data_IF_596138736521
#
_entry.id   IF_596138736521
#
_cell.length_a   1.000
_cell.length_b   1.000
_cell.length_c   1.000
_cell.angle_alpha   90.00
_cell.angle_beta   90.00
_cell.angle_gamma   90.00
#
_symmetry.space_group_name_H-M   'P 1'
#
loop_
_entity.id
_entity.type
_entity.pdbx_description
1 polymer ?
#
# COMPACT_ATOMS: atom_id res chain seq x y z
N UNK A 1 1.83 11.75 -1.40
CA UNK A 1 2.73 12.59 -1.92
C UNK A 1 4.54 12.03 -1.42
N UNK A 2 4.25 10.58 -1.19
CA UNK A 2 5.44 9.82 -0.80
C UNK A 2 6.41 9.62 -1.73
N UNK A 3 5.85 9.55 -2.66
CA UNK A 3 6.99 9.49 -4.29
C UNK A 3 7.68 11.01 -4.61
N UNK A 4 7.64 12.12 -3.55
CA UNK A 4 8.48 13.12 -3.97
C UNK A 4 9.71 12.79 -3.69
N UNK A 5 10.86 13.12 -4.84
CA UNK A 5 11.90 12.91 -5.13
C UNK A 5 13.03 13.61 -3.99
N UNK A 6 14.06 13.36 -3.12
CA UNK A 6 14.60 13.30 -1.82
C UNK A 6 14.94 14.97 -2.44
N UNK A 7 15.69 14.84 -3.35
CA UNK A 7 16.75 15.94 -4.28
C UNK A 7 15.58 17.25 -4.19
N UNK A 8 14.72 16.96 -3.81
CA UNK A 8 13.29 18.16 -3.95
C UNK A 8 12.63 18.29 -2.59
N UNK A 9 13.59 17.96 -1.94
CA UNK A 9 13.25 17.82 -0.51
C UNK A 9 14.61 19.44 0.36
N UNK A 10 15.11 19.55 -0.23
CA UNK A 10 16.66 20.60 0.25
C UNK A 10 17.53 19.40 1.42
N UNK A 11 18.00 18.08 0.98
CA UNK A 11 18.82 17.16 0.87
C UNK A 11 19.77 17.72 0.40
N UNK A 12 21.89 17.42 0.67
CA UNK A 12 22.18 18.09 0.13
C UNK A 12 22.99 17.01 -0.93
N UNK A 13 23.34 17.94 -2.04
CA UNK A 13 23.74 17.04 -2.87
C UNK A 13 24.40 15.32 -3.04
N UNK A 14 25.41 15.75 -1.88
CA UNK A 14 26.24 14.57 -1.77
C UNK A 14 25.23 13.33 -0.49
N UNK A 15 24.48 13.77 0.51
CA UNK A 15 23.76 12.97 1.06
C UNK A 15 22.90 12.17 0.34
N UNK A 16 21.81 13.10 -0.69
CA UNK A 16 21.23 12.39 -2.70
C UNK A 16 22.25 11.16 -2.55
N UNK A 17 23.12 11.73 -3.53
CA UNK A 17 24.10 10.97 -3.94
C UNK A 17 24.53 9.58 -2.86
N UNK A 18 24.51 9.49 -1.73
CA UNK A 18 24.83 8.62 -0.78
C UNK A 18 23.85 7.65 -0.60
N UNK A 19 22.48 8.26 -0.51
CA UNK A 19 21.21 7.66 -0.52
C UNK A 19 21.01 7.03 -1.82
N UNK A 20 21.15 7.50 -2.66
CA UNK A 20 20.90 7.04 -4.24
C UNK A 20 21.47 5.82 -4.54
N UNK A 21 22.94 5.73 -3.58
CA UNK A 21 23.63 4.20 -4.33
C UNK A 21 22.61 3.12 -3.51
N UNK A 22 22.13 3.47 -2.26
CA UNK A 22 21.22 2.02 -1.77
C UNK A 22 19.82 1.93 -1.91
N UNK A 23 19.56 2.60 -3.73
CA UNK A 23 18.35 2.99 -3.88
C UNK A 23 17.14 3.48 -3.46
N UNK A 24 17.67 4.33 -2.15
CA UNK A 24 16.55 5.49 -1.83
C UNK A 24 16.78 6.74 -2.10
N UNK A 25 15.39 6.88 -3.08
CA UNK A 25 15.11 8.34 -3.97
C UNK A 25 13.77 8.89 -3.95
N UNK A 26 13.16 8.83 -3.02
CA UNK A 26 11.99 9.23 -2.64
C UNK A 26 12.15 9.23 -0.72
N UNK A 27 10.95 9.94 -1.00
CA UNK A 27 10.89 10.68 1.08
C UNK A 27 9.93 9.03 1.29
N UNK A 28 9.38 8.27 0.73
CA UNK A 28 8.90 7.00 0.99
C UNK A 28 10.01 5.93 1.52
N UNK A 29 10.71 6.01 0.26
CA UNK A 29 11.88 5.25 0.41
C UNK A 29 12.49 5.48 1.67
N UNK A 30 13.05 6.63 2.08
CA UNK A 30 13.58 6.98 3.38
C UNK A 30 12.65 6.96 4.39
N UNK A 31 11.31 7.42 4.36
CA UNK A 31 10.90 6.86 5.80
C UNK A 31 10.91 5.54 6.25
N UNK A 32 10.21 4.69 4.88
CA UNK A 32 10.42 3.35 5.25
C UNK A 32 11.65 2.72 6.17
N UNK A 33 12.68 3.54 6.16
CA UNK A 33 14.03 2.65 6.65
C UNK A 33 14.00 3.09 8.09
N UNK A 34 14.24 2.26 9.46
CA UNK A 34 14.67 2.23 11.09
C UNK A 34 16.29 4.04 10.83
N UNK A 35 15.81 4.60 11.63
CA UNK A 35 16.92 5.44 12.13
C UNK A 35 18.23 4.37 12.10
N UNK A 36 18.74 3.29 12.63
CA UNK A 36 19.99 2.80 12.65
C UNK A 36 19.90 2.64 11.15
N UNK A 37 19.68 2.40 10.20
CA UNK A 37 19.33 1.82 8.90
C UNK A 37 20.34 3.35 8.17
N UNK A 38 19.47 4.56 8.75
CA UNK A 38 19.69 5.81 8.02
C UNK A 38 21.39 6.19 8.43
N UNK A 39 21.35 6.08 9.70
CA UNK A 39 22.62 5.98 10.48
C UNK A 39 23.53 5.70 9.41
N UNK A 40 24.02 4.11 9.04
CA UNK A 40 24.72 3.58 8.76
C UNK A 40 25.01 4.55 7.21
N UNK A 41 24.04 4.59 6.37
CA UNK A 41 24.13 4.93 4.78
C UNK A 41 24.31 6.15 4.78
N UNK A 42 23.67 7.42 5.42
CA UNK A 42 24.16 8.43 5.41
C UNK A 42 25.60 8.76 6.44
N UNK A 43 26.21 7.88 7.30
CA UNK A 43 27.01 8.20 8.36
C UNK A 43 26.89 9.47 9.47
N UNK A 44 25.76 9.74 9.26
CA UNK A 44 25.37 10.84 10.42
C UNK A 44 24.68 10.24 11.76
N UNK A 45 25.07 11.18 13.10
CA UNK A 45 24.48 10.59 14.39
C UNK A 45 23.10 10.30 14.42
N UNK A 46 22.81 10.22 15.44
CA UNK A 46 21.02 9.69 15.45
C UNK A 46 20.54 11.18 15.49
N UNK A 47 21.17 12.56 16.24
CA UNK A 47 20.29 13.39 15.92
C UNK A 47 20.19 13.93 14.61
N UNK A 48 21.47 13.73 14.15
CA UNK A 48 21.60 14.33 12.62
C UNK A 48 20.51 13.48 11.54
N UNK A 49 20.18 12.09 11.97
CA UNK A 49 19.23 11.36 11.61
C UNK A 49 17.70 12.34 11.89
N UNK A 50 17.75 11.67 12.99
CA UNK A 50 16.16 12.54 13.55
C UNK A 50 15.67 14.06 12.64
N UNK A 51 16.58 14.72 12.47
CA UNK A 51 16.93 16.53 12.05
C UNK A 51 16.59 15.71 10.22
N UNK A 52 16.98 15.14 9.26
CA UNK A 52 16.35 14.45 8.13
C UNK A 52 14.71 13.79 8.03
N UNK A 53 14.71 12.89 9.31
CA UNK A 53 13.31 12.72 8.88
C UNK A 53 12.42 13.43 9.51
N UNK A 54 12.56 14.50 10.63
CA UNK A 54 11.59 15.81 10.81
C UNK A 54 11.19 16.09 9.13
N UNK A 55 12.73 16.65 8.82
CA UNK A 55 12.54 17.51 6.97
C UNK A 55 11.90 16.65 5.98
N UNK A 56 12.21 16.04 6.12
CA UNK A 56 11.88 14.49 5.07
C UNK A 56 9.83 14.26 5.11
N UNK A 57 9.94 14.08 6.22
CA UNK A 57 8.44 13.73 6.80
C UNK A 57 7.48 15.04 6.52
N UNK A 58 8.23 16.39 6.86
CA UNK A 58 7.31 17.43 6.76
C UNK A 58 7.02 17.42 5.59
N UNK A 59 8.22 17.66 4.70
CA UNK A 59 8.03 17.83 2.89
C UNK A 59 6.87 16.80 2.16
N UNK A 60 6.61 15.73 3.10
CA UNK A 60 5.75 14.81 2.05
C UNK A 60 4.72 14.66 2.92
N UNK A 61 4.19 15.19 4.15
CA UNK A 61 3.46 15.39 4.66
C UNK A 61 1.75 15.53 3.96
N UNK A 62 0.78 15.05 3.88
CA UNK A 62 -0.72 15.31 3.30
C UNK A 62 -1.03 16.75 3.88
N UNK A 63 -1.86 17.58 3.78
CA UNK A 63 -2.44 18.51 4.50
C UNK A 63 -2.99 18.12 5.87
N UNK A 64 -2.97 18.62 6.53
CA UNK A 64 -4.46 18.58 7.85
C UNK A 64 -5.51 18.27 7.05
N UNK A 65 -6.67 17.52 7.24
CA UNK A 65 -7.87 17.42 6.90
C UNK A 65 -9.07 16.84 8.32
N UNK A 66 -9.78 17.70 8.34
CA UNK A 66 -11.37 16.88 8.91
C UNK A 66 -11.81 15.47 8.77
N UNK A 67 -11.92 14.68 9.77
CA UNK A 67 -12.54 13.66 9.37
C UNK A 67 -13.93 13.65 8.49
N UNK A 68 -14.27 14.85 8.77
CA UNK A 68 -15.55 15.20 7.90
C UNK A 68 -15.05 15.30 6.30
N UNK A 69 -13.94 16.08 6.28
CA UNK A 69 -13.53 16.39 4.76
C UNK A 69 -12.77 15.14 4.25
N UNK A 70 -12.49 14.04 5.00
CA UNK A 70 -11.75 12.81 4.29
C UNK A 70 -13.43 11.82 3.63
N UNK A 71 -14.30 11.92 5.03
CA UNK A 71 -15.20 11.57 4.27
C UNK A 71 -15.80 11.77 3.48
N UNK A 72 -16.09 12.89 2.60
CA UNK A 72 -16.30 13.59 1.31
C UNK A 72 -15.65 14.03 0.73
N UNK A 73 -14.46 13.42 0.98
CA UNK A 73 -12.89 12.83 -0.72
C UNK A 73 -13.66 11.07 -0.82
N UNK A 74 -13.81 10.70 0.27
CA UNK A 74 -14.19 9.19 -0.11
C UNK A 74 -15.31 8.89 -0.96
N UNK A 75 -16.22 10.18 -0.60
CA UNK A 75 -17.64 9.78 -1.53
C UNK A 75 -17.34 10.44 -3.02
N UNK A 76 -16.32 11.00 -3.71
CA UNK A 76 -16.03 11.63 -4.63
C UNK A 76 -15.12 10.62 -5.14
N UNK A 77 -13.84 10.12 -4.70
CA UNK A 77 -13.03 9.17 -5.46
C UNK A 77 -13.72 8.10 -5.61
N UNK A 78 -13.11 8.31 -7.55
CA UNK A 78 -13.86 7.33 -8.09
C UNK A 78 -13.59 5.20 -8.21
N UNK A 79 -12.68 5.31 -7.30
CA UNK A 79 -11.79 4.48 -7.30
C UNK A 79 -12.66 3.80 -6.01
N UNK A 80 -13.05 2.23 -6.49
CA UNK A 80 -13.82 1.64 -5.73
C UNK A 80 -13.51 1.13 -4.36
N UNK A 81 -14.38 1.37 -3.40
CA UNK A 81 -14.20 1.45 -1.79
C UNK A 81 -13.66 -0.55 -1.27
N UNK A 82 -14.66 -1.15 -2.51
CA UNK A 82 -14.94 -2.49 -1.80
C UNK A 82 -14.87 -3.25 -3.49
N UNK A 83 -14.41 -4.71 -3.44
CA UNK A 83 -14.20 -5.15 -4.06
C UNK A 83 -15.71 -6.89 -3.98
N UNK A 84 -16.64 -6.26 -4.61
CA UNK A 84 -17.83 -7.66 -4.28
C UNK A 84 -17.29 -9.51 -4.48
N UNK A 85 -17.50 -9.87 -3.97
CA UNK A 85 -17.41 -11.30 -3.50
C UNK A 85 -18.15 -11.96 -4.23
N UNK A 86 -19.16 -11.68 -4.75
CA UNK A 86 -20.57 -12.09 -5.70
C UNK A 86 -21.07 -12.95 -4.65
N UNK A 87 -21.38 -13.32 -3.06
CA UNK A 87 -21.38 -13.81 -2.51
C UNK A 87 -22.37 -12.75 -1.49
N UNK A 88 -23.90 -13.07 -1.76
CA UNK A 88 -24.37 -11.46 -1.30
C UNK A 88 -24.70 -11.51 0.07
N UNK A 89 -24.69 -12.68 0.88
CA UNK A 89 -24.49 -12.86 1.90
C UNK A 89 -23.57 -12.31 3.32
N UNK A 90 -22.50 -12.74 2.59
CA UNK A 90 -20.81 -12.34 2.74
C UNK A 90 -20.75 -10.57 2.44
N UNK A 91 -21.10 -10.45 0.95
CA UNK A 91 -21.27 -8.54 1.02
C UNK A 91 -21.77 -8.20 2.00
N UNK A 92 -23.09 -8.45 2.08
CA UNK A 92 -23.76 -7.77 2.88
C UNK A 92 -23.23 -7.87 4.36
N UNK A 93 -22.69 -8.90 4.61
CA UNK A 93 -21.73 -8.58 6.24
C UNK A 93 -20.41 -7.94 6.25
N UNK A 94 -20.04 -7.51 5.01
CA UNK A 94 -18.73 -6.90 5.12
C UNK A 94 -19.02 -5.77 4.50
N UNK A 95 -19.96 -5.37 4.40
CA UNK A 95 -20.53 -3.85 3.91
C UNK A 95 -20.49 -3.33 2.43
N UNK A 96 -20.65 -4.51 1.45
CA UNK A 96 -20.10 -4.17 0.22
C UNK A 96 -18.73 -4.67 -0.40
N UNK A 97 -18.79 -5.90 0.65
CA UNK A 97 -17.29 -6.61 0.15
C UNK A 97 -15.83 -6.64 0.85
N UNK A 98 -14.90 -7.23 -0.31
CA UNK A 98 -13.90 -6.90 0.08
C UNK A 98 -12.83 -5.88 -0.03
N UNK A 99 -12.54 -5.01 1.70
CA UNK A 99 -12.00 -3.44 1.57
C UNK A 99 -11.11 -3.45 0.79
N UNK A 100 -11.21 -2.50 -0.43
CA UNK A 100 -9.74 -2.11 -0.84
C UNK A 100 -8.99 -1.56 0.05
N UNK A 101 -7.40 -1.07 -0.35
CA UNK A 101 -6.44 -0.70 0.38
C UNK A 101 -6.58 -1.23 2.35
N UNK A 102 -6.58 -2.27 1.99
CA UNK A 102 -6.35 -2.78 3.34
C UNK A 102 -5.93 -4.41 3.50
N UNK A 103 -5.60 -5.04 4.80
CA UNK A 103 -5.17 -6.26 4.35
C UNK A 103 -5.82 -7.04 5.10
N UNK A 104 -6.22 -8.06 4.51
CA UNK A 104 -7.62 -8.81 5.10
C UNK A 104 -7.20 -10.40 4.83
N UNK A 105 -7.08 -10.89 6.79
CA UNK A 105 -6.85 -12.42 6.49
C UNK A 105 -7.99 -13.09 6.31
N UNK A 106 -7.53 -14.43 5.68
CA UNK A 106 -8.71 -15.43 5.37
C UNK A 106 -8.05 -17.01 6.30
N UNK A 107 -8.99 -17.28 6.90
CA UNK A 107 -8.46 -18.22 8.21
C UNK A 107 -9.48 -19.49 8.52
N UNK A 108 -8.91 -20.65 8.77
CA UNK A 108 -9.92 -21.80 8.58
C UNK A 108 -9.53 -23.06 8.58
N UNK A 109 -10.12 -23.81 8.80
CA UNK A 109 -9.85 -25.48 8.63
C UNK A 109 -9.15 -25.78 7.28
N UNK A 110 -8.12 -26.78 7.00
CA UNK A 110 -8.04 -27.80 5.65
C UNK A 110 -9.10 -27.87 4.61
N UNK A 111 -9.53 -27.47 3.51
CA UNK A 111 -10.43 -28.26 2.99
C UNK A 111 -11.70 -26.89 2.85
N UNK A 112 -11.59 -25.66 3.69
CA UNK A 112 -12.69 -25.39 4.25
C UNK A 112 -12.93 -24.17 3.27
N UNK A 113 -12.49 -24.29 2.11
CA UNK A 113 -12.20 -23.03 0.31
C UNK A 113 -11.49 -22.28 0.22
N UNK A 114 -10.18 -22.14 1.34
CA UNK A 114 -9.67 -20.85 1.29
C UNK A 114 -9.08 -20.24 -0.02
N UNK A 115 -8.21 -21.67 -0.39
CA UNK A 115 -7.62 -21.26 -2.11
C UNK A 115 -9.05 -21.28 -2.62
N UNK A 116 -9.58 -21.77 -2.76
CA UNK A 116 -11.01 -21.59 -3.77
C UNK A 116 -11.53 -19.94 -3.85
N UNK A 117 -11.49 -19.65 -2.59
CA UNK A 117 -12.04 -18.30 -2.46
C UNK A 117 -11.06 -17.16 -3.14
N UNK A 118 -9.84 -17.48 -2.55
CA UNK A 118 -8.61 -16.23 -3.27
C UNK A 118 -8.63 -16.59 -4.74
N UNK A 119 -8.55 -17.88 -5.68
CA UNK A 119 -8.66 -17.72 -7.10
C UNK A 119 -9.65 -16.71 -7.15
N UNK A 120 -11.52 -17.30 -6.91
CA UNK A 120 -12.44 -16.49 -7.24
C UNK A 120 -12.11 -15.03 -7.01
N UNK A 121 -11.40 -14.60 -5.91
CA UNK A 121 -11.43 -13.45 -5.95
C UNK A 121 -10.24 -12.71 -6.88
N UNK A 122 -9.12 -13.21 -7.15
CA UNK A 122 -8.67 -12.73 -8.41
C UNK A 122 -8.96 -12.67 -9.97
N UNK A 123 -9.71 -13.40 -10.20
CA UNK A 123 -10.67 -13.39 -11.33
C UNK A 123 -11.80 -12.08 -11.16
N UNK A 124 -12.84 -12.29 -10.11
CA UNK A 124 -13.41 -10.81 -9.95
C UNK A 124 -12.44 -9.30 -10.22
N UNK A 125 -11.02 -9.54 -9.21
CA UNK A 125 -10.63 -8.71 -9.56
C UNK A 125 -9.91 -7.83 -11.07
N UNK A 126 -10.23 -8.91 -11.88
CA UNK A 126 -9.70 -8.64 -13.18
C UNK A 126 -10.69 -8.37 -13.88
N UNK A 127 -11.96 -8.07 -13.78
CA UNK A 127 -13.35 -8.20 -14.05
C UNK A 127 -13.74 -6.85 -14.88
N UNK A 128 -14.24 -6.13 -15.48
CA UNK A 128 -14.83 -4.97 -15.89
C UNK A 128 -15.76 -4.30 -14.68
N UNK A 129 -15.23 -2.74 -14.69
CA UNK A 129 -16.07 -1.92 -13.63
C UNK A 129 -17.74 -2.08 -13.71
N UNK A 130 -17.91 -2.37 -14.88
CA UNK A 130 -19.37 -3.04 -14.94
C UNK A 130 -19.78 -3.62 -14.54
N UNK A 131 -18.87 -4.81 -14.81
CA UNK A 131 -19.12 -5.79 -14.09
C UNK A 131 -18.84 -6.54 -12.53
N UNK A 132 -18.47 -5.53 -11.87
CA UNK A 132 -18.60 -4.75 -10.48
C UNK A 132 -16.94 -5.64 -9.72
N UNK A 133 -15.98 -5.86 -11.35
CA UNK A 133 -14.61 -5.97 -10.86
C UNK A 133 -13.34 -4.13 -10.90
N UNK A 134 -12.26 -5.26 -11.05
CA UNK A 134 -11.40 -3.70 -10.84
C UNK A 134 -10.76 -2.82 -11.66
N UNK A 135 -11.12 -4.18 -12.94
CA UNK A 135 -10.18 -3.41 -14.49
C UNK A 135 -8.74 -3.49 -14.28
N UNK A 136 -8.33 -4.81 -12.70
CA UNK A 136 -7.25 -4.63 -12.11
C UNK A 136 -6.31 -5.76 -13.22
N UNK A 137 -4.80 -5.85 -12.53
CA UNK A 137 -3.80 -7.03 -12.52
C UNK A 137 -4.24 -7.86 -11.10
N UNK A 138 -3.98 -9.40 -11.15
CA UNK A 138 -3.77 -10.26 -9.93
C UNK A 138 -2.16 -10.78 -10.06
N UNK A 139 -1.45 -10.33 -8.43
CA UNK A 139 -0.45 -11.12 -8.39
C UNK A 139 -0.82 -12.12 -7.24
N UNK A 140 -0.96 -13.25 -7.75
CA UNK A 140 -0.98 -14.18 -6.98
C UNK A 140 0.69 -15.13 -6.45
N UNK A 141 0.60 -15.38 -5.03
CA UNK A 141 1.47 -15.60 -4.40
C UNK A 141 1.27 -17.47 -4.01
N UNK A 142 1.45 -18.50 -4.63
CA UNK A 142 1.41 -19.80 -3.97
C UNK A 142 2.49 -20.43 -3.34
N UNK A 143 2.53 -20.79 -2.02
CA UNK A 143 3.63 -21.31 -1.07
C UNK A 143 3.32 -22.99 -0.86
N UNK A 144 2.17 -23.40 -1.51
CA UNK A 144 1.68 -24.78 -1.04
C UNK A 144 2.04 -25.55 -2.62
N UNK A 145 2.03 -24.66 -3.61
CA UNK A 145 2.04 -25.21 -4.99
C UNK A 145 0.67 -26.19 -5.24
N UNK A 146 -0.55 -25.18 -4.78
CA UNK A 146 -1.77 -25.63 -4.77
C UNK A 146 -2.80 -25.50 -6.15
N UNK A 147 -1.92 -24.32 -6.64
CA UNK A 147 -2.37 -23.74 -7.88
C UNK A 147 -2.16 -24.46 -9.02
N UNK A 148 -3.44 -24.45 -9.79
CA UNK A 148 -3.35 -25.02 -11.12
C UNK A 148 -3.81 -23.99 -12.17
N UNK A 149 -3.50 -23.55 -12.97
CA UNK A 149 -3.55 -22.58 -14.32
C UNK A 149 -4.34 -23.15 -15.70
N UNK A 150 -4.27 -24.79 -15.49
CA UNK A 150 -5.03 -25.64 -16.67
C UNK A 150 -6.90 -25.62 -16.06
#
# INVERSE_FOLDING_TARGET
MGSKKLRRVGLSQELCDRLNRHQIVTCRDFLCLSPLELMKMTGLSYQGVYELLCMVSRACAPKMQTAFGMKTQRSVDLSPAFLSTTLSALDEALHGGMPCGSLTEITGPPGCGKTQFCIMMSVLATLPTSMGGLEGAVVYIDTESAFSAE
#
